data_IF_075792451955
#
_entry.id   IF_075792451955
#
_cell.length_a   1.000
_cell.length_b   1.000
_cell.length_c   1.000
_cell.angle_alpha   90.00
_cell.angle_beta   90.00
_cell.angle_gamma   90.00
#
_symmetry.space_group_name_H-M   'P 1'
#
loop_
_entity.id
_entity.type
_entity.pdbx_description
1 polymer ?
#
# COMPACT_ATOMS: atom_id res chain seq x y z
N UNK A 1 -12.07 -7.05 5.63
CA UNK A 1 -11.86 -6.29 5.27
C UNK A 1 -10.21 -5.40 6.30
N UNK A 2 -9.14 -5.56 5.72
CA UNK A 2 -8.15 -4.84 6.14
C UNK A 2 -8.21 -3.70 6.51
N UNK A 3 -8.38 -2.92 7.82
CA UNK A 3 -8.49 -1.89 8.58
C UNK A 3 -7.11 -1.07 7.53
N UNK A 4 -7.05 0.49 7.82
CA UNK A 4 -5.99 1.49 7.18
C UNK A 4 -5.18 1.29 8.19
N UNK A 5 -5.01 1.35 9.32
CA UNK A 5 -4.59 1.35 10.48
C UNK A 5 -3.91 -0.07 10.31
N UNK A 6 -3.80 -0.96 10.03
CA UNK A 6 -3.03 -1.99 10.18
C UNK A 6 -2.28 -1.81 8.96
N UNK A 7 -2.87 -1.64 7.45
CA UNK A 7 -1.90 -1.44 6.61
C UNK A 7 -0.30 0.10 7.30
N UNK A 8 -1.02 0.80 7.73
CA UNK A 8 -0.06 2.22 8.23
C UNK A 8 0.73 0.92 9.31
N UNK A 9 0.68 0.19 10.36
CA UNK A 9 1.59 0.15 11.15
C UNK A 9 2.33 -1.24 10.43
N UNK A 10 1.67 -2.03 9.40
CA UNK A 10 2.90 -2.54 8.70
C UNK A 10 4.01 -2.42 7.84
N UNK A 11 3.43 -0.47 6.89
CA UNK A 11 4.33 -0.64 6.24
C UNK A 11 5.32 0.71 6.85
N UNK A 12 4.98 1.07 8.47
CA UNK A 12 5.96 1.69 9.30
C UNK A 12 7.17 0.44 9.69
N UNK A 13 6.63 -0.50 10.25
CA UNK A 13 7.39 -1.52 10.68
C UNK A 13 8.33 -2.05 9.87
N UNK A 14 7.80 -2.04 8.20
CA UNK A 14 9.31 -2.36 7.27
C UNK A 14 9.54 -1.36 6.99
N UNK A 15 9.37 0.64 7.34
CA UNK A 15 10.24 1.37 6.98
C UNK A 15 10.13 2.28 6.16
N UNK A 16 8.54 1.52 5.03
CA UNK A 16 7.83 3.10 4.47
C UNK A 16 7.68 4.14 4.80
N UNK A 17 8.25 4.60 3.95
CA UNK A 17 7.46 6.24 3.74
C UNK A 17 5.55 6.15 4.39
N UNK A 18 5.02 6.82 5.34
CA UNK A 18 3.24 6.34 5.01
C UNK A 18 3.08 8.10 5.69
N UNK A 19 2.39 8.94 4.93
CA UNK A 19 1.68 9.71 5.25
C UNK A 19 0.08 9.83 4.94
N UNK A 20 -0.90 10.65 6.26
CA UNK A 20 -2.33 10.14 6.26
C UNK A 20 -2.96 11.64 5.91
N UNK A 21 -3.72 11.59 4.24
CA UNK A 21 -4.24 12.76 3.78
C UNK A 21 -5.25 13.42 4.13
N UNK A 22 -5.21 13.97 5.01
CA UNK A 22 -6.41 14.86 4.84
C UNK A 22 -7.66 13.66 5.99
N UNK A 23 -6.89 13.24 6.55
CA UNK A 23 -7.79 12.37 7.63
C UNK A 23 -8.33 10.87 6.36
N UNK A 24 -8.34 11.00 5.37
CA UNK A 24 -9.39 9.80 4.46
C UNK A 24 -8.61 8.81 3.84
N UNK A 25 -7.14 9.27 3.76
CA UNK A 25 -6.28 7.64 2.90
C UNK A 25 -5.25 7.88 3.39
N UNK A 26 -4.47 6.87 3.11
CA UNK A 26 -2.64 6.88 3.31
C UNK A 26 -2.21 6.91 1.91
N UNK A 27 -1.16 7.82 1.72
CA UNK A 27 -0.23 7.85 0.79
C UNK A 27 1.31 7.46 0.83
N UNK A 28 2.18 6.56 1.02
CA UNK A 28 2.59 5.65 1.10
C UNK A 28 3.95 5.17 -0.51
N UNK A 29 4.85 5.16 -0.38
CA UNK A 29 5.51 4.05 -1.24
C UNK A 29 4.80 2.74 -1.39
N UNK A 30 5.29 2.49 -2.98
CA UNK A 30 5.11 1.14 -3.38
C UNK A 30 5.95 0.06 -2.93
N UNK A 31 5.44 -1.12 -2.69
CA UNK A 31 6.18 -1.99 -2.13
C UNK A 31 6.84 -2.62 -3.28
N UNK A 32 5.50 -2.91 -5.20
CA UNK A 32 6.67 -3.27 -5.78
C UNK A 32 7.30 -2.22 -6.47
N UNK A 33 7.83 -1.30 -6.36
CA UNK A 33 8.74 -0.88 -7.32
C UNK A 33 9.52 -0.06 -6.51
N UNK A 34 10.19 1.06 -6.97
CA UNK A 34 11.03 2.02 -5.98
C UNK A 34 10.91 3.01 -6.22
N UNK A 35 10.12 3.78 -5.40
CA UNK A 35 9.59 5.31 -5.55
C UNK A 35 10.39 6.23 -4.93
N UNK A 36 11.01 7.45 -5.92
CA UNK A 36 11.65 8.77 -5.54
C UNK A 36 10.33 9.26 -5.11
N UNK A 37 8.81 9.44 -5.11
CA UNK A 37 7.84 10.31 -4.62
C UNK A 37 7.09 8.91 -4.18
N UNK A 38 5.87 8.89 -3.20
CA UNK A 38 5.12 8.22 -2.64
C UNK A 38 3.74 8.36 -3.46
N UNK A 39 3.90 6.66 -4.30
CA UNK A 39 2.32 7.02 -5.55
C UNK A 39 1.55 5.98 -5.02
N UNK A 40 1.49 5.30 -4.44
CA UNK A 40 0.87 4.35 -3.63
C UNK A 40 -0.16 5.02 -2.48
N UNK A 41 -1.72 4.77 -2.86
CA UNK A 41 -2.89 5.31 -2.39
C UNK A 41 -3.64 4.19 -1.89
N UNK A 42 -3.90 4.04 -0.26
CA UNK A 42 -4.48 3.26 0.70
C UNK A 42 -5.57 3.49 1.16
N UNK A 43 -7.03 3.20 0.82
CA UNK A 43 -8.32 3.79 1.15
C UNK A 43 -9.12 2.59 1.94
N UNK A 44 -9.60 3.63 2.80
CA UNK A 44 -10.71 2.93 4.15
C UNK A 44 -11.41 2.16 3.85
N UNK A 45 -11.86 1.85 2.68
CA UNK A 45 -12.85 0.62 2.05
C UNK A 45 -12.30 -0.42 1.72
N UNK A 46 -11.00 -0.43 1.68
CA UNK A 46 -10.62 -1.60 1.80
C UNK A 46 -9.74 -2.20 -0.02
N UNK A 47 -9.94 -0.77 -0.93
CA UNK A 47 -9.07 -0.82 -1.65
C UNK A 47 -7.18 -0.22 -1.44
N UNK A 48 -6.13 -0.37 -2.56
CA UNK A 48 -5.37 0.48 -2.78
C UNK A 48 -5.52 1.14 -4.32
N UNK A 49 -4.51 2.00 -4.75
CA UNK A 49 -4.40 2.56 -6.22
C UNK A 49 -2.65 2.62 -6.35
N UNK A 50 -1.92 2.46 -6.59
CA UNK A 50 -0.65 2.82 -7.37
C UNK A 50 -1.31 3.87 -8.71
N UNK A 51 -0.31 4.78 -8.49
CA UNK A 51 -0.83 5.83 -9.63
C UNK A 51 0.52 5.94 -10.72
N UNK A 52 1.87 5.52 -10.15
CA UNK A 52 2.80 5.26 -11.31
C UNK A 52 2.77 4.16 -12.43
N UNK A 53 2.53 2.97 -11.61
CA UNK A 53 1.73 1.66 -12.60
C UNK A 53 0.50 1.57 -12.90
N UNK A 54 -0.65 2.08 -12.43
CA UNK A 54 -1.79 2.31 -12.55
C UNK A 54 -2.21 0.90 -12.08
N UNK A 55 -1.98 0.33 -10.94
CA UNK A 55 -2.39 -0.97 -10.22
C UNK A 55 -3.34 -0.47 -9.25
N UNK A 56 -4.35 -1.27 -9.02
CA UNK A 56 -5.14 -1.34 -7.79
C UNK A 56 -5.25 -2.72 -7.47
N UNK A 57 -5.65 -3.46 -6.04
CA UNK A 57 -6.16 -4.06 -5.73
C UNK A 57 -6.62 -3.57 -3.98
N UNK A 58 -7.24 -4.96 -3.21
CA UNK A 58 -7.30 -5.18 -1.94
C UNK A 58 -6.68 -4.65 -1.35
N UNK A 59 -6.67 -3.91 0.18
CA UNK A 59 -5.45 -3.88 1.21
C UNK A 59 -5.45 -5.27 1.75
N UNK A 60 -6.19 -6.35 1.35
CA UNK A 60 -5.64 -7.79 2.02
C UNK A 60 -4.87 -8.25 1.44
N UNK A 61 -3.81 -8.11 -0.18
CA UNK A 61 -2.96 -7.97 -0.71
C UNK A 61 -1.86 -7.18 -0.42
N UNK A 62 -2.22 -5.96 -0.64
CA UNK A 62 -1.17 -5.23 0.07
C UNK A 62 -0.74 -5.64 1.29
N UNK A 63 -1.59 -5.91 2.43
CA UNK A 63 -1.00 -6.29 3.99
C UNK A 63 -0.13 -7.39 3.98
N UNK A 64 -0.59 -8.54 2.76
CA UNK A 64 0.37 -10.03 2.92
C UNK A 64 1.89 -9.23 2.06
N UNK A 65 1.90 -8.40 1.13
CA UNK A 65 2.90 -7.97 0.71
C UNK A 65 3.64 -7.20 1.84
N UNK A 66 3.11 -6.22 2.46
CA UNK A 66 4.01 -5.60 3.68
C UNK A 66 4.40 -6.57 4.10
N UNK A 67 4.10 -7.39 4.87
CA UNK A 67 4.32 -8.80 6.00
C UNK A 67 5.19 -9.70 5.15
N UNK A 68 5.14 -10.20 4.07
CA UNK A 68 6.03 -10.78 3.42
C UNK A 68 6.27 -10.26 1.68
N UNK A 69 7.59 -9.77 2.13
CA UNK A 69 7.36 -8.73 0.57
C UNK A 69 8.05 -9.61 -0.90
N UNK A 70 8.17 -9.57 -1.78
CA UNK A 70 8.63 -10.58 -2.95
C UNK A 70 7.41 -12.16 -3.34
N UNK A 71 6.80 -12.07 -2.11
CA UNK A 71 5.79 -13.27 -2.31
C UNK A 71 4.81 -13.27 -3.57
N UNK A 72 4.22 -11.92 -3.85
CA UNK A 72 3.59 -11.78 -5.11
C UNK A 72 4.59 -11.01 -5.89
N UNK A 73 3.52 -12.21 -7.45
CA UNK A 73 3.75 -11.28 -8.92
C UNK A 73 3.32 -9.97 -9.14
N UNK A 74 3.96 -9.25 -9.94
CA UNK A 74 3.58 -7.56 -10.21
C UNK A 74 2.92 -8.26 -11.47
N UNK A 75 1.20 -7.53 -11.16
CA UNK A 75 0.54 -7.62 -12.68
C UNK A 75 -0.52 -8.32 -12.61
N UNK A 76 -0.29 -9.61 -11.72
CA UNK A 76 -1.97 -9.85 -11.22
C UNK A 76 -3.35 -8.99 -10.59
N UNK A 77 -4.38 -9.05 -11.56
CA UNK A 77 -5.64 -8.40 -11.36
C UNK A 77 -6.07 -8.98 -9.60
#
# INVERSE_FOLDING_TARGET
>A
MVDIDRIREAAVSKGFFVDLVGGRYLRMQCPWHNDRNPSLMVYPDGWYKCLAEDTYGRNERLLEELENPGTMRRGVP
#
